data_IF_849098755954
#
_entry.id   IF_849098755954
#
_cell.length_a   1.000
_cell.length_b   1.000
_cell.length_c   1.000
_cell.angle_alpha   90.00
_cell.angle_beta   90.00
_cell.angle_gamma   90.00
#
_symmetry.space_group_name_H-M   'P 1'
#
loop_
_entity.id
_entity.type
_entity.pdbx_description
1 polymer ?
#
# COMPACT_ATOMS: atom_id res chain seq x y z
N UNK A 1 -15.99 10.40 17.25
CA UNK A 1 -15.87 8.78 16.78
C UNK A 1 -17.24 8.61 15.80
N UNK A 2 -17.21 7.21 15.00
CA UNK A 2 -17.78 6.82 13.77
C UNK A 2 -19.47 7.17 14.30
N UNK A 3 -19.64 6.68 15.57
CA UNK A 3 -21.21 7.09 15.48
C UNK A 3 -21.57 8.32 16.06
N UNK A 4 -21.00 9.40 15.85
CA UNK A 4 -20.65 10.76 15.84
C UNK A 4 -20.88 11.27 14.51
N UNK A 5 -20.91 10.85 12.86
CA UNK A 5 -21.19 10.61 11.79
C UNK A 5 -19.62 11.66 10.95
N UNK A 6 -18.49 11.82 11.93
CA UNK A 6 -17.48 12.47 11.31
C UNK A 6 -16.53 11.63 11.05
N UNK A 7 -16.30 10.64 11.40
CA UNK A 7 -15.56 9.16 10.39
C UNK A 7 -16.46 8.04 9.96
N UNK A 8 -15.55 7.81 8.81
CA UNK A 8 -16.52 7.27 7.96
C UNK A 8 -16.40 5.85 8.54
N UNK A 9 -17.43 4.70 8.57
CA UNK A 9 -17.82 3.40 9.04
C UNK A 9 -15.80 2.84 8.38
N UNK A 10 -15.71 1.77 8.65
CA UNK A 10 -14.23 1.04 7.56
C UNK A 10 -14.60 -0.46 7.69
N UNK A 11 -14.28 -1.19 7.04
CA UNK A 11 -13.67 -2.55 7.02
C UNK A 11 -11.83 -2.61 7.25
N UNK A 12 -12.14 -4.19 7.60
CA UNK A 12 -10.62 -3.84 7.68
C UNK A 12 -10.53 -6.06 7.16
N UNK A 13 -9.72 -5.85 5.84
CA UNK A 13 -9.35 -6.82 5.23
C UNK A 13 -8.02 -7.18 6.06
N UNK A 14 -7.97 -8.70 6.93
CA UNK A 14 -6.22 -9.16 6.91
C UNK A 14 -5.93 -10.07 5.76
N UNK A 15 -4.72 -9.35 5.19
CA UNK A 15 -3.90 -10.34 3.77
C UNK A 15 -3.31 -11.19 5.17
N UNK A 16 -3.81 -12.57 4.79
CA UNK A 16 -2.25 -13.57 5.82
C UNK A 16 -1.66 -14.39 4.19
N UNK A 17 -0.64 -14.04 4.64
CA UNK A 17 0.18 -14.50 3.49
C UNK A 17 0.47 -16.04 3.95
N UNK A 18 0.87 -16.77 3.25
CA UNK A 18 1.48 -18.24 3.50
C UNK A 18 2.91 -18.76 3.91
N UNK A 19 3.76 -17.57 3.36
CA UNK A 19 4.78 -16.99 3.53
C UNK A 19 5.09 -16.98 5.41
N UNK A 20 4.19 -16.00 6.04
CA UNK A 20 4.04 -15.36 6.59
C UNK A 20 3.90 -16.38 8.02
N UNK A 21 2.74 -17.27 7.51
CA UNK A 21 2.65 -18.71 8.07
C UNK A 21 3.08 -19.48 8.23
N UNK A 22 3.61 -20.66 7.06
CA UNK A 22 4.46 -21.22 7.14
C UNK A 22 5.91 -21.30 6.38
N UNK A 23 6.60 -19.74 6.49
CA UNK A 23 7.95 -19.66 6.19
C UNK A 23 7.86 -19.70 4.50
N UNK A 24 9.11 -19.54 3.82
CA UNK A 24 9.64 -19.53 2.57
C UNK A 24 10.70 -20.15 2.32
N UNK A 25 10.35 -20.96 0.91
CA UNK A 25 11.28 -22.13 0.85
C UNK A 25 11.71 -21.22 -0.64
N UNK A 26 13.37 -21.13 -0.75
CA UNK A 26 13.83 -20.87 -2.46
C UNK A 26 13.39 -21.88 -3.18
N UNK A 27 12.79 -21.73 -4.68
CA UNK A 27 13.54 -22.52 -5.52
C UNK A 27 14.75 -22.53 -6.08
N UNK A 28 14.91 -23.81 -6.98
CA UNK A 28 16.36 -24.47 -7.41
C UNK A 28 17.08 -23.16 -8.65
N UNK A 29 18.14 -22.35 -7.99
CA UNK A 29 19.01 -21.42 -8.83
C UNK A 29 18.30 -20.32 -8.58
N UNK A 30 17.13 -19.84 -7.26
CA UNK A 30 17.00 -18.62 -6.92
C UNK A 30 18.68 -17.45 -6.71
N UNK A 31 18.26 -16.57 -7.06
CA UNK A 31 19.10 -15.28 -6.62
C UNK A 31 18.86 -13.99 -6.07
N UNK A 32 19.17 -13.58 -5.14
CA UNK A 32 18.82 -12.05 -4.51
C UNK A 32 19.09 -11.34 -5.54
N UNK A 33 18.19 -9.84 -4.72
CA UNK A 33 18.70 -8.48 -5.51
C UNK A 33 19.82 -8.31 -6.43
N UNK A 34 21.21 -9.00 -5.20
CA UNK A 34 22.58 -8.73 -5.74
C UNK A 34 23.23 -9.71 -6.89
N UNK A 35 22.04 -11.13 -7.22
CA UNK A 35 22.48 -11.94 -8.33
C UNK A 35 22.70 -12.93 -7.25
N UNK A 36 23.36 -12.72 -5.68
CA UNK A 36 23.94 -13.62 -5.07
C UNK A 36 23.35 -15.18 -4.92
N UNK A 37 23.78 -16.38 -5.11
CA UNK A 37 22.57 -17.37 -4.98
C UNK A 37 22.29 -17.96 -3.39
N UNK A 38 20.94 -17.83 -3.16
CA UNK A 38 20.06 -18.20 -2.26
C UNK A 38 20.08 -19.59 -1.63
N UNK A 39 20.69 -19.35 -0.50
CA UNK A 39 20.60 -21.02 0.66
C UNK A 39 19.10 -21.66 0.35
N UNK A 40 19.37 -22.77 -0.04
CA UNK A 40 18.28 -23.87 -0.11
C UNK A 40 18.02 -24.04 1.45
N UNK A 41 17.17 -23.64 2.49
CA UNK A 41 16.47 -23.33 3.64
C UNK A 41 15.49 -22.95 3.60
N UNK A 42 14.39 -23.60 5.09
CA UNK A 42 13.31 -23.21 5.19
C UNK A 42 13.83 -21.48 6.35
N UNK A 43 13.09 -20.31 5.33
CA UNK A 43 12.99 -19.00 6.06
C UNK A 43 11.98 -18.77 7.10
N UNK A 44 11.98 -18.59 7.70
CA UNK A 44 11.13 -18.00 8.95
C UNK A 44 10.47 -16.79 8.69
N UNK A 45 9.28 -16.52 9.78
CA UNK A 45 9.31 -14.93 9.93
C UNK A 45 10.01 -14.22 10.50
N UNK A 46 11.08 -14.80 11.56
CA UNK A 46 12.07 -13.78 12.37
C UNK A 46 13.84 -13.46 11.07
N UNK A 47 13.52 -14.57 9.64
CA UNK A 47 14.98 -14.04 8.64
C UNK A 47 14.19 -13.17 7.83
N UNK A 48 12.60 -12.83 8.04
CA UNK A 48 11.69 -11.81 6.75
C UNK A 48 12.76 -10.42 6.50
N UNK A 49 13.27 -10.16 7.36
CA UNK A 49 14.54 -9.30 7.42
C UNK A 49 15.44 -9.41 6.40
N UNK A 50 15.58 -9.99 5.27
CA UNK A 50 16.19 -10.63 4.46
C UNK A 50 15.41 -10.21 3.25
N UNK A 51 16.78 -9.57 2.16
CA UNK A 51 16.20 -8.77 0.63
C UNK A 51 14.80 -9.53 -0.05
N UNK A 52 15.45 -10.77 -0.23
CA UNK A 52 14.70 -11.74 -0.84
C UNK A 52 13.33 -12.33 -0.23
N UNK A 53 12.98 -12.45 0.42
CA UNK A 53 12.15 -12.99 1.38
C UNK A 53 10.93 -11.97 1.47
N UNK A 54 11.54 -10.16 1.73
CA UNK A 54 10.52 -9.41 1.95
C UNK A 54 10.17 -8.78 0.20
N UNK A 55 10.96 -9.49 -0.84
CA UNK A 55 10.62 -9.39 -2.47
C UNK A 55 9.32 -9.89 -2.70
N UNK A 56 9.08 -11.11 -2.54
CA UNK A 56 8.05 -12.20 -2.51
C UNK A 56 7.19 -11.58 -2.13
N UNK A 57 7.38 -11.30 -0.72
CA UNK A 57 5.88 -11.23 -0.06
C UNK A 57 5.33 -9.56 -0.57
N UNK A 58 6.02 -8.66 -1.02
CA UNK A 58 6.03 -7.32 -1.66
C UNK A 58 4.82 -7.66 -2.94
N UNK A 59 5.32 -8.49 -3.65
CA UNK A 59 4.47 -8.94 -4.84
C UNK A 59 3.69 -9.87 -4.57
N UNK A 60 3.82 -10.45 -3.24
CA UNK A 60 2.00 -11.12 -2.99
C UNK A 60 0.74 -10.09 -2.38
N UNK A 61 1.74 -9.17 -1.42
CA UNK A 61 0.78 -7.97 -1.17
C UNK A 61 0.22 -6.83 -2.82
N UNK A 62 1.51 -6.59 -3.20
CA UNK A 62 0.92 -5.67 -4.56
C UNK A 62 -0.43 -6.75 -5.48
N UNK A 63 -0.39 -8.21 -5.82
CA UNK A 63 -1.47 -8.72 -5.97
C UNK A 63 -2.31 -8.49 -5.78
N UNK A 64 -2.79 -9.08 -4.36
CA UNK A 64 -3.71 -8.93 -3.32
C UNK A 64 -4.55 -7.17 -3.45
N UNK A 65 -3.79 -6.05 -3.35
CA UNK A 65 -4.02 -4.94 -3.61
C UNK A 65 -4.87 -5.00 -5.39
N UNK A 66 -4.10 -5.50 -6.30
CA UNK A 66 -4.69 -5.19 -7.36
C UNK A 66 -5.99 -6.07 -7.76
N UNK A 67 -6.18 -7.26 -7.53
CA UNK A 67 -7.10 -8.23 -7.45
C UNK A 67 -8.30 -7.25 -6.61
N UNK A 68 -7.92 -6.85 -5.73
CA UNK A 68 -9.20 -6.29 -4.69
C UNK A 68 -9.76 -5.05 -5.66
N UNK A 69 -8.79 -4.19 -6.03
CA UNK A 69 -9.51 -3.02 -6.97
C UNK A 69 -9.88 -3.40 -7.79
N UNK A 70 -9.61 -5.27 -8.57
CA UNK A 70 -10.02 -4.90 -10.31
C UNK A 70 -11.49 -5.48 -9.68
N UNK A 71 -12.07 -6.57 -8.21
CA UNK A 71 -13.02 -6.66 -8.23
C UNK A 71 -13.83 -5.75 -7.65
N UNK A 72 -13.74 -4.46 -7.40
CA UNK A 72 -14.11 -3.67 -6.77
C UNK A 72 -14.50 -2.10 -7.21
N UNK A 73 -13.34 -1.26 -7.80
CA UNK A 73 -13.11 -0.08 -8.65
C UNK A 73 -11.69 0.08 -8.62
N UNK A 74 -11.08 0.06 -10.05
CA UNK A 74 -9.50 0.38 -10.04
C UNK A 74 -9.23 1.89 -9.98
N UNK A 75 -10.06 2.72 -9.71
CA UNK A 75 -9.66 4.38 -9.63
C UNK A 75 -10.26 4.54 -8.13
N UNK A 76 -10.29 3.48 -7.36
CA UNK A 76 -10.51 3.76 -6.15
C UNK A 76 -8.96 4.30 -5.62
N UNK A 77 -9.26 6.08 -4.76
CA UNK A 77 -8.17 6.28 -4.30
C UNK A 77 -7.84 5.25 -2.82
N UNK A 78 -6.48 5.00 -3.28
CA UNK A 78 -5.69 4.11 -2.44
C UNK A 78 -4.06 4.45 -1.90
N UNK A 79 -4.00 4.41 -0.89
CA UNK A 79 -2.93 4.75 0.21
C UNK A 79 -2.30 3.42 0.59
N UNK A 80 -0.91 3.53 0.24
CA UNK A 80 -0.19 2.21 0.99
C UNK A 80 0.75 2.86 1.32
N UNK A 81 0.71 2.21 2.71
CA UNK A 81 2.47 2.62 3.69
C UNK A 81 2.96 1.02 3.73
N UNK A 82 4.47 1.37 3.71
CA UNK A 82 5.48 0.51 3.56
C UNK A 82 6.59 1.11 4.64
N UNK A 83 7.45 0.15 4.70
CA UNK A 83 8.37 0.24 6.27
C UNK A 83 9.98 1.28 5.70
N UNK A 84 10.00 1.53 4.70
CA UNK A 84 10.84 2.44 4.08
C UNK A 84 10.78 2.46 2.42
N UNK A 85 11.68 3.52 1.95
CA UNK A 85 11.97 3.67 0.80
C UNK A 85 12.27 2.43 -0.18
N UNK A 86 13.27 1.72 0.40
CA UNK A 86 13.59 0.38 -0.53
C UNK A 86 11.88 -0.10 -0.89
N UNK A 87 11.60 -0.52 -0.20
CA UNK A 87 10.13 -1.13 0.18
C UNK A 87 8.89 -0.19 -0.50
N UNK A 88 8.86 0.69 -0.80
CA UNK A 88 7.71 1.53 -1.24
C UNK A 88 8.64 1.65 -3.13
N UNK A 89 9.69 1.64 -3.17
CA UNK A 89 9.91 1.16 -4.35
C UNK A 89 10.12 0.08 -4.74
N UNK A 90 10.20 -1.27 -4.48
CA UNK A 90 9.68 -2.22 -4.24
C UNK A 90 8.21 -2.58 -4.89
N UNK A 91 7.09 -2.27 -3.76
CA UNK A 91 6.01 -2.42 -3.93
C UNK A 91 5.52 -1.43 -5.32
N UNK A 92 5.89 -0.44 -5.70
CA UNK A 92 5.83 0.91 -7.20
C UNK A 92 5.46 -0.62 -7.95
N UNK A 93 7.29 -1.02 -8.30
CA UNK A 93 7.57 -1.97 -9.46
C UNK A 93 7.06 -3.18 -9.51
N UNK A 94 6.26 -3.59 -8.43
CA UNK A 94 5.41 -4.66 -8.73
C UNK A 94 3.84 -4.73 -8.81
N UNK A 95 3.46 -3.50 -8.24
CA UNK A 95 2.20 -2.90 -8.95
C UNK A 95 2.17 -2.32 -10.52
N UNK A 96 3.07 -1.71 -10.52
CA UNK A 96 3.37 -1.35 -12.27
C UNK A 96 3.24 -2.93 -12.73
N UNK A 97 3.80 -3.86 -12.66
CA UNK A 97 3.75 -5.01 -13.02
C UNK A 97 2.39 -5.65 -13.05
N UNK A 98 1.63 -5.32 -12.01
CA UNK A 98 0.20 -6.18 -11.62
C UNK A 98 -1.11 -5.04 -12.81
N UNK A 99 -0.52 -3.94 -13.26
CA UNK A 99 -1.39 -3.39 -13.81
C UNK A 99 -0.99 -2.25 -15.15
N UNK A 100 -0.37 -3.46 -16.17
CA UNK A 100 0.25 -2.83 -17.18
C UNK A 100 -0.77 -2.03 -17.54
N UNK A 101 -1.71 -2.04 -17.92
CA UNK A 101 -2.65 -1.78 -18.91
C UNK A 101 -3.10 -0.07 -18.68
N UNK A 102 -3.61 -0.05 -17.20
CA UNK A 102 -3.62 1.46 -16.77
C UNK A 102 -2.50 2.21 -16.81
N UNK A 103 -0.94 1.34 -16.33
CA UNK A 103 0.06 2.22 -16.83
C UNK A 103 0.36 2.98 -18.06
N UNK A 104 -0.23 1.83 -18.97
CA UNK A 104 0.23 2.38 -20.39
C UNK A 104 -0.98 3.81 -20.59
N UNK A 105 -2.07 3.29 -20.15
CA UNK A 105 -2.90 4.97 -20.41
C UNK A 105 -2.37 5.73 -19.62
N UNK A 106 -2.27 5.98 -17.99
CA UNK A 106 -1.50 6.93 -17.39
C UNK A 106 -0.48 6.45 -16.54
N UNK A 107 0.89 7.04 -16.76
CA UNK A 107 1.94 6.54 -16.14
C UNK A 107 1.90 7.25 -14.42
N UNK A 108 0.73 7.80 -14.59
CA UNK A 108 0.71 8.42 -12.77
C UNK A 108 -0.40 7.31 -12.21
N UNK A 109 -1.23 6.58 -12.77
CA UNK A 109 -1.82 6.01 -12.28
C UNK A 109 -1.57 5.39 -10.76
N UNK A 110 -0.15 5.27 -10.44
CA UNK A 110 0.98 4.59 -8.99
C UNK A 110 1.75 5.91 -9.19
N UNK A 111 2.14 6.20 -8.22
CA UNK A 111 3.14 6.70 -7.77
C UNK A 111 3.77 6.76 -6.12
N UNK A 112 5.00 7.32 -6.24
CA UNK A 112 5.64 6.57 -5.23
C UNK A 112 5.71 8.17 -4.11
N UNK A 113 5.53 8.61 -2.76
CA UNK A 113 5.57 9.78 -2.26
C UNK A 113 6.63 9.82 -1.78
N UNK A 114 7.69 10.66 -1.86
CA UNK A 114 9.14 10.51 -1.17
C UNK A 114 9.20 11.92 -0.38
N UNK A 115 10.45 12.45 -0.72
CA UNK A 115 10.78 14.00 -0.09
C UNK A 115 10.61 14.61 -0.72
N UNK A 116 10.64 14.38 -2.07
CA UNK A 116 11.12 15.30 -3.44
C UNK A 116 9.96 16.80 -3.87
N UNK A 117 10.19 17.67 -4.24
CA UNK A 117 9.11 18.77 -4.81
C UNK A 117 8.11 17.95 -5.35
N UNK A 118 8.42 17.18 -6.24
CA UNK A 118 7.27 16.64 -7.47
C UNK A 118 6.41 15.98 -6.61
N UNK A 119 6.78 15.45 -5.05
CA UNK A 119 5.73 14.86 -4.45
C UNK A 119 4.58 15.87 -4.00
N UNK A 120 4.65 17.20 -3.76
CA UNK A 120 3.33 17.86 -3.45
C UNK A 120 2.81 17.78 -4.43
N UNK A 121 3.03 17.88 -5.58
CA UNK A 121 2.17 18.56 -6.65
C UNK A 121 1.06 16.77 -6.73
N UNK A 122 1.60 15.60 -6.46
CA UNK A 122 1.05 14.20 -6.64
C UNK A 122 0.23 13.86 -5.45
N UNK A 123 0.76 14.90 -4.31
CA UNK A 123 -0.33 14.77 -2.87
C UNK A 123 -1.61 15.43 -3.27
N UNK A 124 -1.17 16.76 -3.82
CA UNK A 124 -2.28 17.75 -4.13
C UNK A 124 -3.89 16.93 -5.24
N UNK A 125 -3.04 16.72 -5.85
CA UNK A 125 -3.62 16.07 -7.00
C UNK A 125 -4.48 14.40 -6.29
N UNK A 126 -3.90 13.68 -5.52
CA UNK A 126 -4.49 12.42 -4.74
C UNK A 126 -5.58 13.02 -3.89
N UNK A 127 -5.18 14.27 -2.96
CA UNK A 127 -6.21 14.28 -2.23
C UNK A 127 -7.42 15.49 -2.55
N UNK A 128 -7.00 15.94 -3.95
CA UNK A 128 -8.59 16.64 -4.80
C UNK A 128 -9.73 15.90 -5.39
N UNK A 129 -10.75 15.43 -5.16
CA UNK A 129 -11.79 14.82 -5.67
C UNK A 129 -12.29 15.05 -6.83
N UNK A 130 -11.51 16.26 -7.57
CA UNK A 130 -11.68 16.17 -8.77
C UNK A 130 -11.08 15.97 -10.10
N UNK A 131 -9.54 15.31 -9.47
CA UNK A 131 -8.51 14.53 -9.90
C UNK A 131 -8.38 13.20 -10.07
N UNK A 132 -8.62 12.62 -11.17
CA UNK A 132 -8.50 11.13 -10.93
C UNK A 132 -7.41 10.25 -10.54
N UNK A 133 -6.04 11.17 -11.06
CA UNK A 133 -4.76 10.40 -10.73
C UNK A 133 -4.18 11.84 -10.12
N UNK A 134 -2.96 11.12 -9.11
CA UNK A 134 -2.62 9.63 -9.12
C UNK A 134 -4.10 8.83 -7.99
N UNK A 135 -3.94 7.55 -8.73
CA UNK A 135 -5.19 6.16 -7.74
C UNK A 135 -4.43 5.95 -6.93
N UNK A 136 -3.19 5.28 -6.92
CA UNK A 136 -2.35 4.71 -6.01
C UNK A 136 -1.27 5.40 -5.19
N UNK A 137 -1.20 5.75 -4.16
CA UNK A 137 0.26 6.38 -3.66
C UNK A 137 0.88 5.67 -2.27
N UNK A 138 1.96 6.05 -2.93
CA UNK A 138 2.86 4.57 -2.06
C UNK A 138 3.92 5.66 -1.42
N UNK A 139 3.83 5.32 0.24
CA UNK A 139 4.95 6.01 1.53
C UNK A 139 5.31 5.30 2.30
N UNK A 140 6.81 5.76 2.43
CA UNK A 140 7.32 5.02 4.23
C UNK A 140 7.30 5.83 4.93
N UNK A 141 6.99 6.90 4.60
CA UNK A 141 6.52 7.75 5.73
C UNK A 141 5.35 7.42 6.13
N UNK A 142 4.62 7.80 7.63
CA UNK A 142 3.78 8.48 7.90
C UNK A 142 3.51 10.03 7.95
N UNK A 143 2.66 10.10 7.08
CA UNK A 143 2.51 11.43 6.56
C UNK A 143 1.77 12.36 8.11
N UNK A 144 2.52 12.76 8.80
CA UNK A 144 2.32 13.38 10.57
C UNK A 144 2.03 14.57 10.06
N UNK A 145 2.48 15.48 8.85
CA UNK A 145 1.99 16.67 8.58
C UNK A 145 1.00 16.82 7.42
N UNK A 146 -0.56 16.77 7.61
CA UNK A 146 -1.55 17.38 6.79
C UNK A 146 -1.80 17.02 5.35
N UNK A 147 -1.77 15.37 5.29
CA UNK A 147 -2.06 14.79 4.73
C UNK A 147 -3.38 14.42 4.91
N UNK A 148 -4.52 15.57 4.13
CA UNK A 148 -5.89 14.69 3.89
C UNK A 148 -6.34 13.71 2.82
N UNK A 149 -6.25 12.50 3.46
CA UNK A 149 -6.61 11.66 2.82
C UNK A 149 -8.04 11.37 2.57
N UNK A 150 -9.21 11.97 2.76
CA UNK A 150 -10.44 12.07 2.63
C UNK A 150 -11.10 11.10 2.14
N UNK A 151 -10.27 12.14 0.43
CA UNK A 151 -10.91 10.76 -0.57
C UNK A 151 -10.39 9.68 -0.57
N UNK A 152 -9.29 8.96 0.41
CA UNK A 152 -8.93 7.07 0.20
C UNK A 152 -10.22 6.30 0.78
N UNK A 153 -10.40 5.57 -0.11
CA UNK A 153 -11.22 4.46 -0.06
C UNK A 153 -10.71 3.45 -0.08
N UNK A 154 -9.12 2.84 0.25
CA UNK A 154 -8.67 1.99 0.56
C UNK A 154 -7.24 2.55 1.19
N UNK A 155 -6.81 1.88 2.55
CA UNK A 155 -5.57 1.87 3.05
C UNK A 155 -5.35 0.73 3.45
N UNK A 156 -3.87 0.94 2.77
CA UNK A 156 -2.75 -0.72 2.92
C UNK A 156 -1.71 -0.46 4.06
N UNK A 157 -2.13 -1.40 4.39
CA UNK A 157 -1.09 -1.38 6.03
C UNK A 157 0.03 -2.44 5.81
N UNK A 158 1.17 -2.47 5.12
CA UNK A 158 2.48 -3.39 4.56
C UNK A 158 3.24 -2.99 5.43
N UNK A 159 3.51 -2.63 7.04
CA UNK A 159 4.37 -2.27 7.68
C UNK A 159 4.20 -2.49 9.48
N UNK A 160 4.92 -2.77 10.27
CA UNK A 160 5.33 -2.80 11.39
C UNK A 160 4.38 -1.42 11.89
N UNK A 161 3.28 -1.72 13.21
CA UNK A 161 3.01 -0.61 13.25
C UNK A 161 3.01 -1.04 15.10
N UNK A 162 3.93 0.22 15.62
CA UNK A 162 4.46 0.46 16.97
C UNK A 162 3.89 0.61 18.12
N UNK A 163 2.09 1.05 17.47
CA UNK A 163 1.81 1.88 18.91
C UNK A 163 -0.11 1.32 18.17
N UNK A 164 -0.83 2.14 19.15
CA UNK A 164 -2.35 2.55 18.68
C UNK A 164 -1.96 3.68 18.46
N UNK A 165 -1.35 4.51 19.12
CA UNK A 165 -1.61 6.30 18.59
C UNK A 165 -1.45 5.75 17.24
N UNK A 166 0.07 5.51 17.10
CA UNK A 166 0.42 5.44 15.17
C UNK A 166 -0.53 4.66 14.65
N UNK A 167 -1.58 3.94 14.56
CA UNK A 167 -2.48 3.21 14.00
C UNK A 167 -3.36 4.02 13.99
N UNK A 168 -4.25 4.92 14.67
CA UNK A 168 -5.49 5.89 15.10
C UNK A 168 -4.90 6.61 14.33
N UNK A 169 -3.49 7.65 13.99
CA UNK A 169 -3.09 8.79 13.10
C UNK A 169 -3.22 8.16 11.49
N UNK A 170 -2.90 7.03 11.31
CA UNK A 170 -2.71 6.51 10.22
C UNK A 170 -4.65 6.60 9.34
N UNK A 171 -4.85 5.83 10.20
CA UNK A 171 -6.73 5.66 10.05
C UNK A 171 -7.57 6.58 10.09
N UNK A 172 -7.09 7.79 10.93
CA UNK A 172 -7.77 8.53 11.54
C UNK A 172 -8.20 9.73 9.64
N UNK A 173 -7.14 9.62 9.41
CA UNK A 173 -6.84 10.37 8.14
C UNK A 173 -7.64 10.01 6.91
N UNK A 174 -8.11 8.68 6.58
CA UNK A 174 -8.87 8.16 5.87
C UNK A 174 -10.29 7.99 6.17
N UNK A 175 -10.35 8.47 7.53
CA UNK A 175 -11.76 8.04 8.37
C UNK A 175 -12.84 9.03 7.82
N UNK A 176 -12.88 10.15 7.45
CA UNK A 176 -13.84 11.13 6.92
C UNK A 176 -14.90 10.57 6.02
N UNK A 177 -15.70 11.06 6.35
CA UNK A 177 -17.13 11.02 5.21
C UNK A 177 -17.05 11.83 4.16
N UNK A 178 -17.00 11.66 3.05
CA UNK A 178 -16.85 12.52 1.86
C UNK A 178 -17.96 11.82 1.29
N UNK A 179 -19.15 12.48 0.81
CA UNK A 179 -20.33 12.01 -0.18
C UNK A 179 -19.96 12.96 -1.19
N UNK A 180 -19.59 13.53 -1.52
CA UNK A 180 -18.75 14.16 -3.04
C UNK A 180 -18.32 13.60 -3.59
N UNK A 181 -17.46 12.11 -2.87
CA UNK A 181 -16.55 11.53 -3.75
C UNK A 181 -17.14 9.81 -3.84
N UNK A 182 -18.08 9.76 -3.40
CA UNK A 182 -19.22 8.57 -3.00
C UNK A 182 -18.06 7.78 -1.65
N UNK A 183 -17.68 8.39 -0.93
CA UNK A 183 -16.91 8.02 0.08
C UNK A 183 -17.82 7.64 1.39
N UNK A 184 -18.57 6.50 1.68
CA UNK A 184 -19.43 6.23 2.88
C UNK A 184 -18.75 5.21 3.68
N UNK A 185 -17.89 4.75 3.11
CA UNK A 185 -16.95 4.21 3.93
C UNK A 185 -15.89 3.75 3.81
N UNK A 186 -14.60 2.98 3.88
CA UNK A 186 -13.71 2.63 3.68
C UNK A 186 -12.68 1.47 4.02
N UNK A 187 -11.57 1.12 3.21
CA UNK A 187 -11.66 -0.51 3.54
C UNK A 187 -10.02 -0.01 4.07
N UNK A 188 -9.55 -0.83 5.04
CA UNK A 188 -7.97 -1.31 5.37
C UNK A 188 -7.91 -2.76 5.45
N UNK A 189 -6.88 -3.10 4.76
CA UNK A 189 -6.24 -3.71 4.20
C UNK A 189 -4.60 -4.33 5.00
N UNK A 190 -4.74 -5.13 5.85
CA UNK A 190 -3.51 -5.14 6.67
C UNK A 190 -2.65 -6.94 6.60
#
# INVERSE_FOLDING_TARGET
GIDDGFLAPYKVIRVNLDIDINGFRPYPGMVDVNGEPVEDRLYEQKDFDRILVVEERTKTVAKRVSDFLKETDRYSKTIIFCEDIPHAERMRHALVNENPDLIAEEPNYIVQLTSGSDDMRYLEDFTDPHEKYPVIAITSRLLSTGVNTQTCKLVVLDRTIGSMTEFKQIVGRGTRVREDCNKLYFTIMD
#
